data_IF_552984243879
#
_entry.id   IF_552984243879
#
_cell.length_a   1.000
_cell.length_b   1.000
_cell.length_c   1.000
_cell.angle_alpha   90.00
_cell.angle_beta   90.00
_cell.angle_gamma   90.00
#
_symmetry.space_group_name_H-M   'P 1'
#
loop_
_entity.id
_entity.type
_entity.pdbx_description
1 polymer ?
#
# COMPACT_ATOMS: atom_id res chain seq x y z
N UNK A 1 -16.11 18.02 4.31
CA UNK A 1 -14.58 16.80 4.63
C UNK A 1 -14.14 16.77 3.04
N UNK A 2 -13.32 17.68 2.45
CA UNK A 2 -12.61 16.72 1.19
C UNK A 2 -11.88 15.34 1.19
N UNK A 3 -12.77 15.12 0.11
CA UNK A 3 -12.11 13.49 0.04
C UNK A 3 -10.79 13.72 -0.29
N UNK A 4 -9.88 13.24 0.36
CA UNK A 4 -8.38 13.51 -0.28
C UNK A 4 -7.91 12.26 -1.25
N UNK A 5 -7.37 12.45 -2.54
CA UNK A 5 -7.49 11.81 -3.42
C UNK A 5 -5.97 11.28 -3.22
N UNK A 6 -5.70 9.41 -3.57
CA UNK A 6 -4.37 9.11 -3.52
C UNK A 6 -3.24 10.04 -3.85
N UNK A 7 -2.37 10.38 -3.18
CA UNK A 7 -1.03 11.18 -3.32
C UNK A 7 -0.13 9.99 -3.52
N UNK A 8 1.18 9.99 -4.70
CA UNK A 8 1.86 8.71 -5.16
C UNK A 8 3.17 9.08 -4.15
N UNK A 9 3.48 10.54 -4.36
CA UNK A 9 4.42 11.13 -3.75
C UNK A 9 4.95 11.30 -2.24
N UNK A 10 3.57 10.54 -1.53
CA UNK A 10 3.22 10.04 -0.52
C UNK A 10 3.59 8.54 0.18
N UNK A 11 3.36 7.93 -0.57
CA UNK A 11 3.32 6.36 -0.86
C UNK A 11 1.87 5.95 -1.06
N UNK A 12 1.08 7.06 -0.60
CA UNK A 12 -0.48 6.72 -1.09
C UNK A 12 -1.64 5.72 -1.64
N UNK A 13 -2.03 4.73 -1.51
CA UNK A 13 -2.79 3.71 -2.45
C UNK A 13 -4.05 3.70 -2.06
N UNK A 14 -4.99 3.67 -3.24
CA UNK A 14 -6.88 3.82 -2.42
C UNK A 14 -7.47 2.11 -2.56
N UNK A 15 -7.78 1.61 -1.89
CA UNK A 15 -8.39 0.42 -1.72
C UNK A 15 -10.00 0.65 -1.61
N UNK A 16 -10.64 0.23 -2.45
CA UNK A 16 -12.06 0.45 -2.25
C UNK A 16 -12.76 -1.31 -0.96
N UNK A 17 -13.10 -0.88 -0.17
CA UNK A 17 -13.92 -1.90 1.12
C UNK A 17 -15.20 -0.99 1.75
N UNK A 18 -15.62 -2.34 1.37
CA UNK A 18 -17.37 -2.37 2.02
C UNK A 18 -17.69 -1.20 0.83
N UNK A 19 -17.06 -1.10 -0.30
CA UNK A 19 -17.80 0.04 -1.25
C UNK A 19 -17.28 1.41 -0.85
N UNK A 20 -16.53 1.10 -0.04
CA UNK A 20 -15.90 2.99 0.50
C UNK A 20 -14.38 3.27 0.03
N UNK A 21 -13.93 4.16 -0.18
CA UNK A 21 -12.56 4.09 -0.92
C UNK A 21 -11.80 4.73 -0.02
N UNK A 22 -10.65 3.84 0.79
CA UNK A 22 -10.06 3.94 1.56
C UNK A 22 -7.88 4.16 1.57
N UNK A 23 -7.97 5.17 1.71
CA UNK A 23 -6.76 5.65 1.43
C UNK A 23 -5.16 4.65 2.01
N UNK A 24 -4.40 3.96 1.50
CA UNK A 24 -3.56 3.25 2.32
C UNK A 24 -2.29 4.05 2.53
N UNK A 25 -1.80 4.08 3.24
CA UNK A 25 0.47 4.27 3.47
C UNK A 25 0.58 3.60 4.14
N UNK A 26 1.59 2.79 4.01
CA UNK A 26 2.98 2.42 4.77
C UNK A 26 3.58 3.59 5.64
N UNK A 27 3.54 3.81 7.15
CA UNK A 27 4.20 4.78 7.45
C UNK A 27 6.43 3.86 7.99
N UNK A 28 6.61 3.78 8.50
CA UNK A 28 7.81 3.49 9.42
C UNK A 28 7.37 2.28 10.34
N UNK A 29 6.53 3.45 11.44
CA UNK A 29 6.00 2.28 12.20
C UNK A 29 5.58 0.62 11.85
N UNK A 30 4.16 0.95 10.71
CA UNK A 30 4.12 0.15 9.58
C UNK A 30 4.47 -0.89 9.80
N UNK A 31 6.08 -0.05 8.78
CA UNK A 31 6.70 -1.39 8.01
C UNK A 31 7.63 -2.38 9.13
N UNK A 32 7.69 -1.62 10.34
CA UNK A 32 8.52 -2.33 11.47
C UNK A 32 7.51 -3.33 11.94
N UNK A 33 6.88 -2.90 12.09
CA UNK A 33 5.35 -3.80 12.73
C UNK A 33 5.25 -5.00 11.66
N UNK A 34 5.26 -4.80 10.58
CA UNK A 34 4.77 -5.76 9.80
C UNK A 34 6.10 -6.64 9.42
N UNK A 35 7.00 -6.12 9.45
CA UNK A 35 8.41 -6.96 9.65
C UNK A 35 8.28 -8.31 10.54
N UNK A 36 8.39 -7.91 11.65
CA UNK A 36 8.15 -8.25 12.85
C UNK A 36 6.73 -9.66 12.72
N UNK A 37 5.72 -9.19 12.41
CA UNK A 37 4.26 -10.07 11.83
C UNK A 37 4.79 -11.03 11.28
N UNK A 38 5.53 -10.55 9.48
CA UNK A 38 5.35 -12.01 8.68
C UNK A 38 7.06 -12.34 8.61
N UNK A 39 7.84 -12.18 10.13
CA UNK A 39 9.60 -12.71 10.62
C UNK A 39 10.18 -12.71 9.84
N UNK A 40 10.29 -11.45 8.52
CA UNK A 40 11.32 -11.41 7.87
C UNK A 40 12.41 -10.63 8.61
N UNK A 41 13.81 -10.46 8.11
CA UNK A 41 14.79 -10.03 9.11
C UNK A 41 14.90 -8.88 8.06
N UNK A 42 14.81 -8.67 7.18
CA UNK A 42 14.64 -7.11 6.71
C UNK A 42 13.77 -6.99 5.58
N UNK A 43 13.25 -5.17 5.38
CA UNK A 43 12.66 -4.71 4.25
C UNK A 43 12.42 -5.12 3.32
N UNK A 44 14.18 -5.00 2.75
CA UNK A 44 14.23 -5.88 1.39
C UNK A 44 13.82 -7.26 1.40
N UNK A 45 13.89 -8.39 2.53
CA UNK A 45 13.10 -9.37 1.97
C UNK A 45 11.79 -9.61 1.84
N UNK A 46 11.37 -8.62 2.85
CA UNK A 46 9.73 -8.61 2.86
C UNK A 46 9.15 -8.24 1.11
N UNK A 47 9.54 -7.41 1.23
CA UNK A 47 9.43 -6.93 -0.79
C UNK A 47 9.85 -8.13 -1.70
N UNK A 48 10.91 -8.41 -1.34
CA UNK A 48 11.26 -9.82 -2.44
C UNK A 48 10.04 -11.21 -2.42
N UNK A 49 10.13 -10.66 -1.03
CA UNK A 49 8.87 -12.09 -0.94
C UNK A 49 7.33 -11.47 -1.33
N UNK A 50 6.74 -10.46 -1.20
CA UNK A 50 5.85 -10.22 -2.19
C UNK A 50 5.80 -10.17 -3.86
N UNK A 51 7.18 -10.13 -3.91
CA UNK A 51 7.28 -10.09 -5.37
C UNK A 51 7.24 -11.07 -6.25
N UNK A 52 8.19 -11.92 -5.38
CA UNK A 52 7.97 -13.53 -5.86
C UNK A 52 7.09 -14.14 -5.79
N UNK A 53 5.47 -13.74 -5.15
CA UNK A 53 4.30 -14.02 -4.48
C UNK A 53 4.80 -14.89 -3.90
N UNK A 54 5.46 -15.19 -2.58
CA UNK A 54 5.45 -16.23 -1.77
C UNK A 54 4.40 -15.55 -0.52
N UNK A 55 3.73 -15.04 -0.75
CA UNK A 55 2.62 -14.38 0.08
C UNK A 55 1.60 -15.23 0.79
N UNK A 56 1.05 -15.18 1.37
CA UNK A 56 -0.18 -15.63 2.27
C UNK A 56 -1.84 -14.66 2.10
N UNK A 57 -2.41 -15.30 2.21
CA UNK A 57 -3.94 -14.37 2.43
C UNK A 57 -3.67 -14.02 3.84
N UNK A 58 -2.97 -14.16 4.67
CA UNK A 58 -3.16 -13.12 5.78
C UNK A 58 -1.90 -12.46 5.93
N UNK A 59 -1.62 -12.78 5.10
CA UNK A 59 0.26 -11.66 4.82
C UNK A 59 -0.07 -10.56 3.86
N UNK A 60 -1.33 -10.54 3.03
CA UNK A 60 -1.88 -9.60 2.18
C UNK A 60 -2.84 -8.93 3.54
N UNK A 61 -3.22 -9.58 4.23
CA UNK A 61 -4.12 -8.40 5.13
C UNK A 61 -3.85 -8.03 6.35
N UNK A 62 -2.83 -8.43 6.96
CA UNK A 62 -1.64 -7.89 7.59
C UNK A 62 -1.27 -6.50 7.19
N UNK A 63 -0.42 -6.87 6.02
CA UNK A 63 0.15 -5.44 4.91
C UNK A 63 -1.22 -4.65 4.46
N UNK A 64 -1.81 -5.18 4.38
CA UNK A 64 -3.10 -3.98 4.10
C UNK A 64 -3.64 -3.16 5.49
N UNK A 65 -4.04 -3.91 6.39
CA UNK A 65 -4.17 -3.55 7.86
C UNK A 65 -3.20 -2.39 8.26
N UNK A 66 -1.66 -3.13 7.81
CA UNK A 66 -0.62 -1.52 8.51
C UNK A 66 -0.78 -0.62 7.33
N UNK A 67 -0.91 -0.93 6.13
CA UNK A 67 -1.13 0.52 5.32
C UNK A 67 -2.51 1.41 5.43
N UNK A 68 -3.74 0.60 6.14
CA UNK A 68 -4.25 1.72 6.56
C UNK A 68 -4.82 2.41 8.07
N UNK A 69 -3.93 1.61 9.20
CA UNK A 69 -3.25 2.47 10.17
C UNK A 69 -2.56 3.91 10.02
N UNK A 70 -1.52 3.44 8.57
CA UNK A 70 -0.52 4.64 8.07
C UNK A 70 -1.72 5.46 7.16
N UNK A 71 -1.95 5.32 6.88
CA UNK A 71 -3.34 5.96 6.57
C UNK A 71 -3.98 6.56 7.15
N UNK A 72 -4.35 6.35 8.69
CA UNK A 72 -4.71 7.27 9.42
C UNK A 72 -6.13 7.05 9.64
N UNK A 73 -6.52 5.68 9.12
CA UNK A 73 -7.88 4.83 9.47
C UNK A 73 -8.18 4.16 10.41
N UNK A 74 -9.10 4.26 11.08
CA UNK A 74 -9.53 3.17 12.69
C UNK A 74 -9.81 1.84 12.19
N UNK A 75 -8.50 1.27 12.56
CA UNK A 75 -8.45 -0.12 12.10
C UNK A 75 -9.79 -0.95 13.12
N UNK A 76 -10.26 -0.87 14.44
CA UNK A 76 -10.92 -1.10 15.26
C UNK A 76 -12.69 -1.56 14.58
N UNK A 77 -13.25 -0.62 14.01
CA UNK A 77 -14.08 -0.40 13.17
C UNK A 77 -14.10 -1.05 11.81
N UNK A 78 -13.12 -1.54 11.54
CA UNK A 78 -12.71 -1.86 10.10
C UNK A 78 -12.45 -3.61 10.26
N UNK A 79 -12.74 -4.54 10.07
CA UNK A 79 -12.74 -6.26 10.62
C UNK A 79 -12.22 -6.37 8.76
N UNK A 80 -11.35 -6.09 8.21
CA UNK A 80 -10.40 -6.77 6.76
C UNK A 80 -11.12 -8.35 6.83
N UNK A 81 -11.12 -9.01 7.62
CA UNK A 81 -11.18 -10.60 7.70
C UNK A 81 -13.01 -10.41 7.40
N UNK A 82 -13.82 -10.01 7.94
CA UNK A 82 -15.04 -9.84 7.16
C UNK A 82 -15.51 -8.76 5.97
N UNK A 83 -14.41 -8.25 5.47
CA UNK A 83 -14.67 -6.98 5.12
C UNK A 83 -14.77 -7.39 3.04
N UNK A 84 -15.51 -6.71 2.29
CA UNK A 84 -15.76 -7.17 0.58
C UNK A 84 -14.35 -5.90 0.13
N UNK A 85 -13.61 -6.91 -0.61
CA UNK A 85 -12.65 -6.05 -0.95
C UNK A 85 -13.33 -5.97 -2.51
N UNK A 86 -13.37 -4.69 -2.77
CA UNK A 86 -13.70 -4.68 -4.49
C UNK A 86 -12.52 -5.38 -5.40
N UNK A 87 -13.02 -6.07 -6.10
CA UNK A 87 -12.09 -6.69 -7.30
C UNK A 87 -11.56 -7.97 -6.57
N UNK A 88 -11.64 -8.33 -5.15
CA UNK A 88 -11.80 -9.27 -4.39
C UNK A 88 -10.27 -9.85 -4.16
N UNK A 89 -9.74 -10.82 -3.69
CA UNK A 89 -8.05 -11.13 -3.86
C UNK A 89 -7.26 -10.65 -4.42
N UNK A 90 -7.16 -10.68 -5.73
CA UNK A 90 -6.62 -10.25 -6.62
C UNK A 90 -6.37 -8.98 -7.00
N UNK A 91 -7.62 -7.94 -6.61
CA UNK A 91 -7.07 -6.45 -6.35
C UNK A 91 -6.47 -6.06 -5.05
N UNK A 92 -6.65 -6.81 -3.73
CA UNK A 92 -6.21 -7.06 -2.80
C UNK A 92 -4.73 -7.48 -3.02
N UNK A 93 -4.18 -8.22 -3.49
CA UNK A 93 -3.02 -8.37 -3.32
C UNK A 93 -1.78 -7.67 -4.62
N UNK A 94 -3.14 -6.93 -5.57
CA UNK A 94 -1.72 -6.22 -6.80
C UNK A 94 -1.92 -4.55 -5.86
N UNK A 95 -2.81 -4.22 -4.88
CA UNK A 95 -2.61 -3.00 -4.00
C UNK A 95 -1.75 -3.12 -2.76
N UNK A 96 -1.49 -4.12 -2.18
CA UNK A 96 -0.60 -4.37 -1.53
C UNK A 96 0.79 -4.69 -2.23
N UNK A 97 1.08 -5.21 -3.23
CA UNK A 97 1.98 -5.23 -3.87
C UNK A 97 2.60 -3.57 -4.21
N UNK A 98 1.65 -2.30 -4.88
CA UNK A 98 1.57 -1.53 -5.21
C UNK A 98 2.30 -0.38 -3.83
N UNK A 99 1.56 -0.69 -2.65
CA UNK A 99 1.59 0.20 -1.60
C UNK A 99 3.39 -0.35 -0.89
N UNK A 100 3.91 -1.41 -1.18
CA UNK A 100 5.24 -1.78 -0.97
C UNK A 100 5.77 -1.18 -1.86
N UNK A 101 5.79 -0.83 -3.70
CA UNK A 101 6.48 -1.10 -4.37
C UNK A 101 6.58 1.36 -3.86
N UNK A 102 5.34 1.91 -3.56
CA UNK A 102 5.38 3.24 -3.44
C UNK A 102 6.17 3.71 -2.46
N UNK A 103 5.72 2.61 -1.51
CA UNK A 103 6.87 2.87 0.05
C UNK A 103 8.17 3.26 -0.67
N UNK A 104 9.17 1.99 -1.04
CA UNK A 104 10.46 1.90 -1.33
C UNK A 104 11.26 2.60 -3.00
N UNK A 105 9.94 3.12 -3.11
CA UNK A 105 10.43 3.88 -5.24
C UNK A 105 9.38 4.78 -5.15
N UNK A 106 10.10 6.42 -5.22
CA UNK A 106 10.05 7.99 -5.56
C UNK A 106 8.82 7.08 -6.97
N UNK A 107 7.71 7.88 -6.95
CA UNK A 107 7.45 8.08 -8.76
C UNK A 107 8.70 8.55 -9.44
N UNK A 108 9.24 8.05 -10.01
CA UNK A 108 10.69 9.28 -10.81
C UNK A 108 10.00 9.94 -11.78
N UNK A 109 9.76 11.19 -10.92
CA UNK A 109 9.55 12.20 -11.99
C UNK A 109 10.37 12.08 -12.96
N UNK A 110 9.91 11.72 -13.85
CA UNK A 110 10.47 12.45 -15.64
C UNK A 110 9.74 13.41 -15.72
N UNK A 111 11.20 14.37 -14.73
CA UNK A 111 10.93 15.80 -15.61
C UNK A 111 11.75 15.69 -16.74
N UNK A 112 10.01 16.32 -17.23
CA UNK A 112 10.67 16.06 -18.87
C UNK A 112 11.54 17.10 -19.12
N UNK A 113 12.73 17.00 -19.70
CA UNK A 113 13.20 18.29 -19.81
C UNK A 113 12.32 18.99 -21.08
N UNK A 114 12.06 20.09 -20.25
CA UNK A 114 10.91 21.10 -21.13
C UNK A 114 12.64 21.79 -22.13
N UNK A 115 12.85 20.98 -23.17
CA UNK A 115 13.29 21.83 -24.60
C UNK A 115 12.30 22.40 -25.14
N UNK A 116 11.88 23.65 -24.54
CA UNK A 116 11.34 24.83 -25.41
C UNK A 116 12.49 25.49 -25.70
N UNK A 117 13.45 25.67 -26.49
CA UNK A 117 14.52 26.36 -27.41
C UNK A 117 14.04 26.40 -28.72
N UNK A 118 13.55 27.66 -29.49
CA UNK A 118 13.11 27.85 -30.91
C UNK A 118 12.57 27.36 -31.96
N UNK A 119 11.44 27.87 -31.98
CA UNK A 119 10.65 28.49 -33.43
C UNK A 119 10.15 30.14 -33.25
#
# INVERSE_FOLDING_TARGET
>A
MAARTENPWRGEVTLTVNGRPLLLRLSLGALARLESQLREDTLVALVQRFETGRFSATDILALLTAGLEGGGHDLENLDLGKAEIAGGAVEAARVAAQLLARSFSLPTATSQPTTSACE
#
